data_IF_230826248358
#
_entry.id   IF_230826248358
#
_cell.length_a   1.000
_cell.length_b   1.000
_cell.length_c   1.000
_cell.angle_alpha   90.00
_cell.angle_beta   90.00
_cell.angle_gamma   90.00
#
_symmetry.space_group_name_H-M   'P 1'
#
loop_
_entity.id
_entity.type
_entity.pdbx_description
1 polymer ?
#
# COMPACT_ATOMS: atom_id res chain seq x y z
N UNK A 1 5.92 -18.92 -16.19
CA UNK A 1 5.49 -17.51 -15.81
C UNK A 1 7.09 -16.67 -15.98
N UNK A 2 7.35 -16.19 -16.53
CA UNK A 2 8.78 -14.91 -16.51
C UNK A 2 8.62 -14.29 -15.09
N UNK A 3 10.05 -13.58 -14.92
CA UNK A 3 9.56 -13.03 -13.53
C UNK A 3 8.78 -11.55 -13.64
N UNK A 4 9.14 -11.09 -14.96
CA UNK A 4 8.33 -9.62 -15.37
C UNK A 4 6.60 -9.89 -15.26
N UNK A 5 6.68 -11.13 -15.92
CA UNK A 5 4.73 -11.06 -15.55
C UNK A 5 4.43 -11.77 -14.25
N UNK A 6 5.06 -11.96 -13.60
CA UNK A 6 5.18 -11.96 -11.78
C UNK A 6 4.65 -10.70 -11.32
N UNK A 7 5.75 -10.16 -11.71
CA UNK A 7 5.64 -8.80 -11.11
C UNK A 7 4.34 -7.63 -11.61
N UNK A 8 3.99 -8.36 -12.70
CA UNK A 8 2.87 -7.27 -13.20
C UNK A 8 1.35 -7.60 -12.80
N UNK A 9 1.94 -9.30 -12.19
CA UNK A 9 0.40 -10.21 -11.89
C UNK A 9 0.09 -9.51 -10.17
N UNK A 10 1.28 -9.27 -9.46
CA UNK A 10 1.34 -8.82 -7.82
C UNK A 10 0.91 -7.48 -8.18
N UNK A 11 1.50 -6.67 -8.80
CA UNK A 11 1.33 -5.35 -8.79
C UNK A 11 0.03 -5.10 -9.30
N UNK A 12 -1.06 -6.16 -10.27
CA UNK A 12 -2.40 -6.25 -10.70
C UNK A 12 -3.28 -6.38 -9.36
N UNK A 13 -2.75 -7.27 -8.28
CA UNK A 13 -3.60 -8.29 -7.20
C UNK A 13 -3.23 -6.51 -6.47
N UNK A 14 -2.42 -5.95 -6.05
CA UNK A 14 -2.66 -5.12 -5.09
C UNK A 14 -3.16 -4.05 -5.75
N UNK A 15 -2.89 -3.24 -6.62
CA UNK A 15 -4.41 -2.72 -7.16
C UNK A 15 -6.13 -3.05 -7.21
N UNK A 16 -6.25 -3.97 -7.37
CA UNK A 16 -7.28 -4.53 -7.15
C UNK A 16 -7.69 -4.31 -5.47
N UNK A 17 -6.47 -4.70 -4.81
CA UNK A 17 -7.02 -4.83 -3.11
C UNK A 17 -6.74 -3.43 -2.68
N UNK A 18 -6.20 -2.57 -3.25
CA UNK A 18 -6.46 -0.86 -3.23
C UNK A 18 -7.67 -0.47 -3.63
N UNK A 19 -8.26 -0.77 -4.42
CA UNK A 19 -9.40 -0.30 -5.17
C UNK A 19 -10.34 -0.76 -4.57
N UNK A 20 -10.21 -1.77 -3.82
CA UNK A 20 -11.21 -2.65 -2.71
C UNK A 20 -11.48 -2.18 -1.73
N UNK A 21 -10.72 -1.12 -0.90
CA UNK A 21 -10.29 0.05 -0.19
C UNK A 21 -10.88 1.29 -0.14
N UNK A 22 -11.51 1.42 -1.56
CA UNK A 22 -12.22 2.85 -1.79
C UNK A 22 -12.19 3.49 -1.19
N UNK A 23 -13.45 3.27 0.30
CA UNK A 23 -13.79 3.45 1.24
C UNK A 23 -13.07 4.02 2.48
N UNK A 24 -11.78 3.71 2.66
CA UNK A 24 -10.82 4.64 3.56
C UNK A 24 -10.79 5.89 3.52
N UNK A 25 -11.23 6.46 4.98
CA UNK A 25 -10.91 8.00 4.81
C UNK A 25 -9.32 8.54 4.23
N UNK A 26 -9.89 9.51 3.44
CA UNK A 26 -8.91 10.17 2.61
C UNK A 26 -8.14 11.52 3.38
N UNK A 27 -9.48 12.49 4.27
CA UNK A 27 -9.15 13.12 5.36
C UNK A 27 -9.31 13.16 6.00
N UNK A 28 -8.84 13.06 7.30
CA UNK A 28 -9.12 13.39 8.60
C UNK A 28 -8.58 14.53 9.50
N UNK A 29 -9.42 15.07 10.54
CA UNK A 29 -8.85 15.74 11.90
C UNK A 29 -7.93 15.50 12.25
N UNK A 30 -6.63 15.02 13.01
CA UNK A 30 -6.39 14.96 14.09
C UNK A 30 -6.59 15.90 15.37
N UNK A 31 -7.24 15.51 17.01
CA UNK A 31 -7.27 16.15 17.57
C UNK A 31 -5.99 15.49 19.07
N UNK A 32 -5.48 16.15 19.05
CA UNK A 32 -4.37 15.78 19.82
C UNK A 32 -5.36 16.57 21.35
N UNK A 33 -5.70 15.40 22.70
CA UNK A 33 -6.20 16.32 23.58
C UNK A 33 -5.86 18.05 23.83
N UNK A 34 -6.29 18.98 23.46
CA UNK A 34 -6.22 20.15 23.71
C UNK A 34 -4.80 20.82 22.59
N UNK A 35 -4.18 20.11 21.81
CA UNK A 35 -2.81 21.13 20.89
C UNK A 35 -3.30 20.33 19.63
N UNK A 36 -4.15 21.71 19.17
CA UNK A 36 -3.95 21.85 17.78
C UNK A 36 -4.83 20.82 16.41
N UNK A 37 -5.13 21.68 15.66
CA UNK A 37 -5.90 20.57 14.55
C UNK A 37 -4.86 20.59 13.14
N UNK A 38 -4.40 19.21 13.29
CA UNK A 38 -3.33 19.01 11.94
C UNK A 38 -4.12 17.86 10.52
N UNK A 39 -4.28 18.52 9.48
CA UNK A 39 -4.72 18.05 8.50
C UNK A 39 -4.42 16.85 8.33
N UNK A 40 -4.61 15.34 9.16
CA UNK A 40 -3.57 14.19 9.05
C UNK A 40 -3.88 13.62 7.57
N UNK A 41 -4.64 14.27 6.92
CA UNK A 41 -5.32 13.50 5.07
C UNK A 41 -4.21 12.58 4.46
N UNK A 42 -3.15 14.04 4.45
CA UNK A 42 -2.05 13.92 3.45
C UNK A 42 -0.67 13.32 4.13
N UNK A 43 -0.49 13.31 5.39
CA UNK A 43 0.46 12.52 5.78
C UNK A 43 0.18 10.93 5.68
N UNK A 44 -0.72 10.42 6.16
CA UNK A 44 -1.84 9.02 6.45
C UNK A 44 -1.61 8.83 4.51
N UNK A 45 -2.24 9.14 3.99
CA UNK A 45 -1.94 8.56 2.52
C UNK A 45 -0.95 8.71 1.92
N UNK A 46 0.25 9.27 2.18
CA UNK A 46 1.81 9.17 2.08
C UNK A 46 2.13 8.04 2.69
N UNK A 47 1.96 7.60 4.25
CA UNK A 47 2.08 6.25 4.98
C UNK A 47 1.43 4.63 4.14
N UNK A 48 0.54 5.58 3.76
CA UNK A 48 -0.18 4.05 3.58
C UNK A 48 0.60 4.05 1.76
N UNK A 49 0.94 5.01 1.17
CA UNK A 49 1.24 4.79 -0.48
C UNK A 49 2.58 3.81 -0.21
N UNK A 50 3.27 4.29 1.12
CA UNK A 50 4.58 3.64 1.55
C UNK A 50 4.81 2.38 1.73
N UNK A 51 3.60 2.19 2.52
CA UNK A 51 3.82 0.59 3.09
C UNK A 51 2.61 -0.18 2.12
N UNK A 52 1.92 -0.09 0.93
CA UNK A 52 2.09 -0.92 -0.04
C UNK A 52 2.60 -1.54 -0.89
N UNK A 53 3.54 -0.03 -1.01
CA UNK A 53 5.12 -0.51 -1.93
C UNK A 53 5.60 -1.19 -1.39
N UNK A 54 6.41 -1.17 -0.40
CA UNK A 54 7.00 -1.79 0.53
C UNK A 54 6.47 -3.44 0.50
N UNK A 55 5.30 -3.71 0.80
CA UNK A 55 4.28 -4.53 0.84
C UNK A 55 4.45 -5.25 -0.28
N UNK A 56 4.26 -4.97 -1.30
CA UNK A 56 4.23 -5.43 -2.88
C UNK A 56 5.65 -5.65 -3.46
N UNK A 57 6.88 -4.90 -3.26
CA UNK A 57 8.50 -5.38 -2.89
C UNK A 57 8.83 -6.88 -2.30
N UNK A 58 7.98 -7.09 -1.06
CA UNK A 58 8.35 -7.98 -0.34
C UNK A 58 8.18 -9.08 -0.75
N UNK A 59 6.33 -9.37 -0.97
CA UNK A 59 6.20 -10.13 -1.67
C UNK A 59 6.12 -11.08 -3.00
N UNK A 60 6.84 -10.11 -4.13
CA UNK A 60 7.79 -10.20 -5.26
C UNK A 60 8.84 -10.91 -5.45
N UNK A 61 9.59 -10.71 -3.93
CA UNK A 61 10.61 -11.24 -3.64
C UNK A 61 10.66 -12.14 -3.36
N UNK A 62 9.56 -12.83 -2.05
CA UNK A 62 9.04 -14.05 -1.34
C UNK A 62 8.70 -15.31 -2.83
N UNK A 63 7.74 -14.70 -3.98
CA UNK A 63 7.52 -15.39 -4.80
C UNK A 63 8.55 -15.80 -5.98
N UNK A 64 9.70 -14.78 -6.22
CA UNK A 64 10.87 -15.23 -7.12
C UNK A 64 11.26 -16.11 -6.23
N UNK A 65 11.60 -16.49 -5.11
CA UNK A 65 12.18 -17.36 -4.38
C UNK A 65 11.87 -18.27 -4.70
N UNK A 66 10.18 -18.71 -4.19
CA UNK A 66 9.62 -19.74 -3.99
C UNK A 66 8.87 -20.38 -5.66
N UNK A 67 9.35 -19.81 -6.40
CA UNK A 67 9.19 -20.26 -7.89
C UNK A 67 10.87 -21.06 -8.01
N UNK A 68 11.92 -20.09 -7.62
CA UNK A 68 13.09 -20.87 -7.88
C UNK A 68 13.56 -22.68 -7.21
N UNK A 69 12.62 -22.75 -6.71
CA UNK A 69 12.13 -24.20 -6.15
C UNK A 69 11.72 -24.89 -6.83
#
# INVERSE_FOLDING_TARGET
MTEQELEKLVEAKFAEADKAFEDRPKKFFITQNGRGVVDGGELYNKVYTDVLRVAQQACTAILKEALKK
#
